data_IF_262680237343
#
_entry.id   IF_262680237343
#
_cell.length_a   1.000
_cell.length_b   1.000
_cell.length_c   1.000
_cell.angle_alpha   90.00
_cell.angle_beta   90.00
_cell.angle_gamma   90.00
#
_symmetry.space_group_name_H-M   'P 1'
#
loop_
_entity.id
_entity.type
_entity.pdbx_description
1 polymer ?
#
# COMPACT_ATOMS: atom_id res chain seq x y z
N UNK A 1 9.67 18.97 -24.00
CA UNK A 1 9.80 17.47 -23.95
C UNK A 1 8.84 16.89 -23.02
N UNK A 2 8.35 17.51 -21.92
CA UNK A 2 7.84 16.83 -20.55
C UNK A 2 6.20 16.00 -21.43
N UNK A 3 5.42 17.00 -22.05
CA UNK A 3 4.20 15.89 -22.51
C UNK A 3 4.33 14.74 -22.94
N UNK A 4 5.71 14.17 -24.02
CA UNK A 4 5.39 12.87 -24.35
C UNK A 4 6.12 12.09 -23.41
N UNK A 5 6.80 12.28 -22.36
CA UNK A 5 6.87 11.58 -21.57
C UNK A 5 5.90 11.17 -20.42
N UNK A 6 5.38 12.02 -20.11
CA UNK A 6 3.71 11.52 -19.28
C UNK A 6 2.99 10.98 -20.01
N UNK A 7 2.77 11.03 -21.56
CA UNK A 7 2.08 9.91 -22.24
C UNK A 7 3.15 8.55 -22.25
N UNK A 8 4.20 8.42 -22.20
CA UNK A 8 4.56 7.65 -21.99
C UNK A 8 4.43 6.53 -20.92
N UNK A 9 4.66 7.18 -19.53
CA UNK A 9 4.21 6.71 -18.67
C UNK A 9 2.77 6.36 -18.37
N UNK A 10 1.92 7.10 -18.55
CA UNK A 10 0.53 6.57 -19.09
C UNK A 10 -0.13 5.24 -19.88
N UNK A 11 0.60 4.95 -20.50
CA UNK A 11 0.78 3.70 -21.13
C UNK A 11 0.84 2.62 -20.73
N UNK A 12 2.62 3.08 -20.07
CA UNK A 12 2.86 1.63 -19.49
C UNK A 12 2.37 1.42 -18.18
N UNK A 13 1.70 2.59 -17.38
CA UNK A 13 0.83 2.16 -16.45
C UNK A 13 -0.60 1.80 -16.75
N UNK A 14 -0.98 1.82 -17.85
CA UNK A 14 -2.39 0.61 -18.18
C UNK A 14 -1.76 -0.19 -18.56
N UNK A 15 -0.88 -0.55 -19.45
CA UNK A 15 -0.16 -2.40 -19.72
C UNK A 15 -0.33 -2.94 -18.31
N UNK A 16 0.57 -2.23 -17.48
CA UNK A 16 0.69 -2.99 -16.16
C UNK A 16 -0.82 -2.80 -15.40
N UNK A 17 -1.70 -2.11 -15.51
CA UNK A 17 -3.07 -2.28 -15.07
C UNK A 17 -4.03 -3.27 -15.32
N UNK A 18 -3.25 -3.42 -16.78
CA UNK A 18 -4.22 -4.89 -17.52
C UNK A 18 -3.68 -6.13 -17.19
N UNK A 19 -1.82 -6.03 -17.53
CA UNK A 19 -1.19 -7.27 -16.42
C UNK A 19 -2.11 -7.59 -15.60
N UNK A 20 -2.06 -7.02 -14.45
CA UNK A 20 -2.55 -7.15 -12.95
C UNK A 20 -3.88 -7.44 -12.71
N UNK A 21 -4.75 -6.98 -13.60
CA UNK A 21 -6.34 -7.18 -13.95
C UNK A 21 -7.10 -8.84 -14.49
N UNK A 22 -5.46 -9.11 -15.57
CA UNK A 22 -5.52 -10.16 -16.14
C UNK A 22 -4.78 -11.47 -15.49
N UNK A 23 -4.38 -11.19 -14.94
CA UNK A 23 -4.07 -12.18 -13.70
C UNK A 23 -4.84 -12.81 -12.81
N UNK A 24 -4.87 -14.43 -13.63
CA UNK A 24 -6.28 -15.28 -12.49
C UNK A 24 -6.72 -15.09 -11.06
N UNK A 25 -5.05 -15.26 -10.61
CA UNK A 25 -4.95 -14.29 -8.93
C UNK A 25 -4.86 -13.77 -8.42
N UNK A 26 -5.23 -12.42 -8.78
CA UNK A 26 -5.08 -11.54 -8.19
C UNK A 26 -6.07 -11.56 -7.20
N UNK A 27 -5.92 -10.41 -6.29
CA UNK A 27 -6.27 -10.47 -4.88
C UNK A 27 -6.44 -11.93 -3.90
N UNK A 28 -5.49 -12.44 -4.39
CA UNK A 28 -4.51 -13.59 -3.59
C UNK A 28 -4.62 -13.66 -2.25
N UNK A 29 -3.80 -12.39 -2.10
CA UNK A 29 -3.03 -12.09 -0.88
C UNK A 29 -4.15 -11.40 0.25
N UNK A 30 -5.08 -10.93 -0.79
CA UNK A 30 -6.67 -10.03 -0.02
C UNK A 30 -7.37 -11.59 0.75
N UNK A 31 -7.04 -12.50 -0.33
CA UNK A 31 -8.25 -13.84 0.08
C UNK A 31 -7.64 -14.64 1.61
N UNK A 32 -6.44 -14.72 1.47
CA UNK A 32 -5.51 -14.72 2.29
C UNK A 32 -5.15 -14.54 3.26
N UNK A 33 -5.26 -13.21 3.44
CA UNK A 33 -5.40 -11.98 4.60
C UNK A 33 -6.86 -12.18 5.34
N UNK A 34 -8.03 -12.42 4.21
CA UNK A 34 -9.04 -12.85 4.77
C UNK A 34 -9.76 -13.89 4.91
N UNK A 35 -9.54 -15.15 5.47
CA UNK A 35 -9.72 -16.12 5.58
C UNK A 35 -10.50 -17.12 4.03
N UNK A 36 -9.95 -16.77 2.90
CA UNK A 36 -10.58 -17.17 1.94
C UNK A 36 -11.64 -16.33 1.36
N UNK A 37 -12.09 -15.11 1.91
CA UNK A 37 -13.09 -14.06 1.57
C UNK A 37 -12.60 -13.56 0.30
N UNK A 38 -13.54 -13.46 -0.84
CA UNK A 38 -13.12 -12.35 -1.84
C UNK A 38 -13.69 -11.25 -1.61
N UNK A 39 -12.80 -10.04 -1.77
CA UNK A 39 -13.60 -9.02 -1.55
C UNK A 39 -14.49 -8.42 -1.97
N UNK A 40 -15.37 -8.01 -1.28
CA UNK A 40 -16.57 -7.38 -2.12
C UNK A 40 -16.59 -6.25 -2.55
N UNK A 41 -15.42 -5.60 -3.16
CA UNK A 41 -15.08 -4.50 -4.16
C UNK A 41 -13.47 -4.44 -4.04
N UNK A 42 -13.09 -4.54 -5.44
CA UNK A 42 -11.91 -4.07 -6.05
C UNK A 42 -11.82 -2.80 -6.47
N UNK A 43 -10.83 -1.58 -6.25
CA UNK A 43 -10.74 -0.34 -6.57
C UNK A 43 -9.18 -0.21 -7.45
N UNK A 44 -9.14 -0.19 -8.14
CA UNK A 44 -7.63 0.15 -8.90
C UNK A 44 -7.97 1.92 -8.37
N UNK A 45 -7.30 2.45 -7.81
CA UNK A 45 -6.70 4.10 -7.46
C UNK A 45 -5.31 4.33 -8.91
N UNK A 46 -5.95 5.33 -8.81
CA UNK A 46 -4.16 5.79 -9.48
C UNK A 46 -3.30 6.49 -7.95
N UNK A 47 -2.29 5.90 -7.87
CA UNK A 47 -1.29 6.66 -6.98
C UNK A 47 -0.43 7.85 -7.31
N UNK A 48 -0.47 9.00 -7.24
CA UNK A 48 0.33 10.10 -7.28
C UNK A 48 1.41 9.26 -7.27
N UNK A 49 2.72 9.76 -7.98
CA UNK A 49 4.19 9.12 -8.55
C UNK A 49 4.50 9.98 -6.78
N UNK A 50 5.29 8.75 -6.66
CA UNK A 50 6.23 9.21 -5.50
C UNK A 50 7.26 10.57 -5.43
N UNK A 51 7.36 11.42 -4.56
CA UNK A 51 7.69 12.32 -4.91
C UNK A 51 9.37 12.46 -5.40
N UNK A 52 10.13 13.01 -5.93
CA UNK A 52 11.92 12.68 -5.79
C UNK A 52 12.30 13.11 -4.40
N UNK A 53 11.53 13.70 -3.59
CA UNK A 53 11.94 14.50 -2.34
C UNK A 53 11.00 14.22 -0.96
N UNK A 54 11.69 13.46 0.16
CA UNK A 54 10.63 13.79 0.99
C UNK A 54 11.74 14.40 2.11
N UNK A 55 10.72 14.49 3.78
CA UNK A 55 11.08 14.84 4.69
C UNK A 55 11.59 13.99 5.73
N UNK A 56 12.46 13.16 5.99
CA UNK A 56 12.00 12.66 6.75
C UNK A 56 11.47 12.83 8.50
N UNK A 57 10.30 11.91 9.22
CA UNK A 57 10.29 12.51 10.30
C UNK A 57 10.87 11.74 11.27
N UNK A 58 10.91 10.42 11.37
CA UNK A 58 11.69 9.56 12.38
C UNK A 58 11.47 8.22 11.73
N UNK A 59 11.29 7.11 12.94
CA UNK A 59 10.94 5.65 12.66
C UNK A 59 9.40 5.74 12.68
N UNK A 60 8.92 4.82 11.85
CA UNK A 60 7.36 4.17 12.58
C UNK A 60 7.56 2.66 12.93
N UNK A 61 7.33 3.24 14.41
CA UNK A 61 7.42 2.40 15.82
C UNK A 61 6.16 1.06 15.90
N UNK A 62 5.17 1.73 15.74
CA UNK A 62 4.12 1.01 15.17
C UNK A 62 2.84 1.90 14.54
N UNK A 63 1.93 0.63 13.89
CA UNK A 63 0.84 1.06 12.95
C UNK A 63 -0.14 1.12 13.89
N UNK A 64 -1.09 1.56 14.20
CA UNK A 64 -2.58 1.36 14.61
C UNK A 64 -3.58 1.70 13.45
N UNK A 65 -4.62 1.03 13.23
CA UNK A 65 -5.64 0.99 12.04
C UNK A 65 -7.25 0.26 12.76
N UNK A 66 -8.39 1.06 12.13
CA UNK A 66 -9.55 0.42 12.14
C UNK A 66 -9.47 -0.01 10.84
N UNK A 67 -10.46 -1.44 11.02
CA UNK A 67 -10.89 -2.25 9.98
C UNK A 67 -12.15 -2.64 10.48
N UNK A 68 -13.40 -2.90 9.50
CA UNK A 68 -14.90 -3.64 9.61
C UNK A 68 -13.88 -5.12 9.15
N UNK A 69 -14.41 -6.19 10.41
CA UNK A 69 -14.40 -7.51 10.06
C UNK A 69 -15.54 -8.22 10.00
N UNK A 70 -16.59 -7.91 9.25
CA UNK A 70 -17.88 -9.00 9.45
C UNK A 70 -18.87 -7.74 9.53
N UNK A 71 -19.13 -6.44 10.40
CA UNK A 71 -19.76 -5.60 10.68
C UNK A 71 -19.34 -5.46 11.83
N UNK A 72 -18.26 -5.79 12.36
CA UNK A 72 -17.43 -5.08 13.55
C UNK A 72 -16.37 -3.93 13.25
N UNK A 73 -16.32 -2.86 14.07
CA UNK A 73 -15.29 -1.94 13.89
C UNK A 73 -14.03 -2.83 14.69
N UNK A 74 -12.71 -3.09 14.35
CA UNK A 74 -11.89 -3.61 15.22
C UNK A 74 -10.47 -2.86 15.00
N UNK A 75 -9.65 -2.15 15.96
CA UNK A 75 -8.60 -1.61 16.20
C UNK A 75 -7.67 -2.54 16.26
N UNK A 76 -6.78 -2.58 14.99
CA UNK A 76 -5.59 -3.51 15.14
C UNK A 76 -4.21 -2.54 15.39
N UNK A 77 -3.28 -3.27 16.48
CA UNK A 77 -2.26 -2.64 16.89
C UNK A 77 -1.08 -3.68 16.06
N UNK A 78 -0.06 -2.96 15.59
CA UNK A 78 0.96 -4.06 15.12
C UNK A 78 2.48 -3.30 15.40
N UNK A 79 3.10 -3.50 16.18
CA UNK A 79 4.54 -3.07 16.89
C UNK A 79 5.82 -3.53 15.50
N UNK A 80 6.31 -2.31 15.60
CA UNK A 80 7.77 -2.45 14.78
C UNK A 80 9.17 -2.96 15.37
N UNK A 81 9.51 -4.19 15.50
CA UNK A 81 10.58 -4.38 16.00
C UNK A 81 12.13 -4.35 15.56
N UNK A 82 12.42 -4.27 14.64
CA UNK A 82 13.83 -4.45 14.25
C UNK A 82 13.40 -3.80 12.03
N UNK A 83 14.04 -3.01 11.78
CA UNK A 83 14.01 -2.67 10.21
C UNK A 83 13.04 -1.86 10.42
N UNK A 84 12.83 -0.44 11.05
CA UNK A 84 11.24 0.02 10.83
C UNK A 84 11.14 0.77 9.70
N UNK A 85 9.88 0.92 9.22
CA UNK A 85 9.69 1.71 8.03
C UNK A 85 10.25 3.37 8.84
N UNK A 86 10.10 4.17 7.78
CA UNK A 86 10.72 5.80 7.70
C UNK A 86 9.58 6.25 7.75
N UNK A 87 8.89 6.89 8.74
CA UNK A 87 7.90 8.22 8.69
C UNK A 87 8.90 9.61 7.67
N UNK A 88 7.80 9.79 6.53
CA UNK A 88 8.68 10.79 6.08
C UNK A 88 7.36 11.64 5.35
N UNK A 89 7.29 13.03 5.07
CA UNK A 89 6.36 14.16 4.97
C UNK A 89 6.88 14.14 3.55
N UNK A 90 6.27 15.00 2.43
CA UNK A 90 6.56 15.47 1.11
C UNK A 90 6.15 17.20 0.89
N UNK A 91 5.76 17.57 -0.12
CA UNK A 91 6.25 19.16 0.53
C UNK A 91 4.75 19.55 0.60
N UNK A 92 4.06 18.91 -0.42
CA UNK A 92 2.27 19.24 0.17
C UNK A 92 2.02 18.49 1.68
N UNK A 93 3.11 18.03 2.54
CA UNK A 93 2.16 17.51 3.87
C UNK A 93 1.71 16.10 4.02
N UNK A 94 2.20 15.39 2.26
CA UNK A 94 1.11 13.77 2.33
C UNK A 94 2.03 12.82 3.63
N UNK A 95 1.67 11.92 4.25
CA UNK A 95 2.18 10.98 4.96
C UNK A 95 2.96 9.67 3.85
N UNK A 96 4.13 9.61 4.04
CA UNK A 96 4.77 8.13 3.51
C UNK A 96 5.40 7.70 4.26
N UNK A 97 5.04 6.15 3.98
CA UNK A 97 5.34 4.87 4.94
C UNK A 97 6.34 4.63 4.29
N UNK A 98 7.68 5.05 4.46
CA UNK A 98 8.72 4.05 3.33
C UNK A 98 9.90 3.23 3.95
N UNK A 99 10.27 2.05 3.02
CA UNK A 99 10.96 0.93 3.76
C UNK A 99 10.68 -0.15 4.34
N UNK A 100 11.56 -0.64 5.20
CA UNK A 100 11.16 -1.48 5.95
C UNK A 100 11.48 -3.02 5.52
N UNK A 101 11.22 -4.11 6.64
CA UNK A 101 11.04 -5.24 5.89
C UNK A 101 9.54 -6.22 6.14
N UNK A 102 8.71 -5.17 7.03
CA UNK A 102 7.59 -5.58 6.86
C UNK A 102 6.52 -6.26 5.65
N UNK A 103 5.80 -7.17 6.13
CA UNK A 103 5.17 -8.02 5.09
C UNK A 103 3.34 -8.03 5.51
N UNK A 104 2.42 -7.64 4.98
CA UNK A 104 1.13 -8.19 5.33
C UNK A 104 0.85 -9.96 4.78
N UNK A 105 0.27 -10.51 6.11
CA UNK A 105 0.14 -11.70 6.18
C UNK A 105 -1.16 -11.80 6.69
N UNK A 106 -1.78 -13.32 6.35
CA UNK A 106 -2.98 -13.62 6.84
C UNK A 106 -2.86 -13.23 8.28
N UNK A 107 -2.43 -13.22 9.42
CA UNK A 107 -2.34 -12.85 10.79
C UNK A 107 -1.77 -10.96 10.92
N UNK A 108 -2.31 -10.27 10.00
CA UNK A 108 -1.62 -8.79 10.16
C UNK A 108 -0.38 -8.77 9.22
N UNK A 109 0.36 -7.23 10.08
CA UNK A 109 1.58 -6.77 9.37
C UNK A 109 2.08 -7.49 10.68
N UNK A 110 3.39 -7.58 9.90
CA UNK A 110 4.75 -7.94 10.71
C UNK A 110 5.86 -7.86 10.12
N UNK A 111 6.64 -7.47 11.35
CA UNK A 111 7.62 -6.32 10.98
C UNK A 111 8.80 -5.95 12.24
#
# INVERSE_FOLDING_TARGET
MARARRRGLENEAAELLRAYLADPDHGHVYRDFHWGRSPDRERVIEVEPLPARAWQLGELVAVVYETDKGGELAHWHHDFRRARPVLAATEQGSLLVLGGSYRVTPRGIVG
#
